data_IF_043247354567
#
_entry.id   IF_043247354567
#
_cell.length_a   1.000
_cell.length_b   1.000
_cell.length_c   1.000
_cell.angle_alpha   90.00
_cell.angle_beta   90.00
_cell.angle_gamma   90.00
#
_symmetry.space_group_name_H-M   'P 1'
#
loop_
_entity.id
_entity.type
_entity.pdbx_description
1 polymer ?
#
# COMPACT_ATOMS: atom_id res chain seq x y z
N UNK A 1 5.10 49.54 -34.16
CA UNK A 1 4.90 48.40 -33.67
C UNK A 1 4.88 47.36 -32.87
N UNK A 2 5.71 48.01 -31.65
CA UNK A 2 6.45 46.96 -30.59
C UNK A 2 5.44 47.05 -29.33
N UNK A 3 4.16 48.31 -29.32
CA UNK A 3 3.93 48.26 -27.69
C UNK A 3 2.75 48.03 -27.43
N UNK A 4 2.07 47.41 -28.46
CA UNK A 4 0.57 47.04 -28.18
C UNK A 4 0.34 45.63 -28.19
N UNK A 5 1.84 44.57 -28.08
CA UNK A 5 1.73 43.84 -27.62
C UNK A 5 2.00 42.94 -26.12
N UNK A 6 2.46 44.23 -25.49
CA UNK A 6 2.54 43.69 -24.15
C UNK A 6 1.71 44.64 -22.87
N UNK A 7 1.05 45.15 -23.56
CA UNK A 7 -0.84 45.55 -22.68
C UNK A 7 -1.52 44.49 -22.87
N UNK A 8 -1.71 43.58 -23.55
CA UNK A 8 -2.63 43.04 -23.51
C UNK A 8 -2.64 41.78 -22.67
N UNK A 9 -1.12 40.91 -22.37
CA UNK A 9 -0.82 39.97 -21.44
C UNK A 9 -0.91 40.25 -19.73
N UNK A 10 -0.67 41.64 -19.80
CA UNK A 10 -1.20 42.31 -18.40
C UNK A 10 -2.47 42.48 -17.65
N UNK A 11 -3.77 42.44 -18.82
CA UNK A 11 -4.88 42.87 -18.70
C UNK A 11 -5.47 41.45 -18.27
N UNK A 12 -4.78 40.24 -19.01
CA UNK A 12 -5.24 38.87 -18.64
C UNK A 12 -4.90 37.82 -17.34
N UNK A 13 -4.30 38.16 -16.93
CA UNK A 13 -3.37 38.37 -15.65
C UNK A 13 -4.40 38.51 -14.39
N UNK A 14 -4.84 39.54 -14.62
CA UNK A 14 -5.96 40.32 -13.44
C UNK A 14 -7.13 39.89 -13.20
N UNK A 15 -7.49 38.87 -13.82
CA UNK A 15 -9.11 38.53 -14.04
C UNK A 15 -9.19 36.78 -13.35
N UNK A 16 -8.09 36.58 -12.70
CA UNK A 16 -8.32 35.37 -12.53
C UNK A 16 -8.16 35.47 -10.85
N UNK A 17 -8.10 36.42 -10.60
CA UNK A 17 -7.88 35.99 -8.91
C UNK A 17 -8.85 36.42 -8.25
N UNK A 18 -10.20 36.43 -8.75
CA UNK A 18 -11.34 36.71 -8.11
C UNK A 18 -12.13 35.57 -7.92
N UNK A 19 -11.89 34.22 -8.48
CA UNK A 19 -12.48 33.14 -7.97
C UNK A 19 -12.76 32.26 -6.71
N UNK A 20 -12.23 32.67 -5.92
CA UNK A 20 -11.60 32.00 -4.72
C UNK A 20 -12.37 32.00 -3.46
N UNK A 21 -13.39 33.02 -3.50
CA UNK A 21 -14.11 33.34 -2.12
C UNK A 21 -14.84 33.59 -1.88
N UNK A 22 -15.99 32.09 -2.24
CA UNK A 22 -17.32 31.75 -2.16
C UNK A 22 -17.72 30.44 -1.33
N UNK A 23 -17.27 30.36 -0.47
CA UNK A 23 -17.31 29.29 0.12
C UNK A 23 -17.65 29.86 1.91
N UNK A 24 -19.19 30.77 1.77
CA UNK A 24 -19.80 31.22 2.86
C UNK A 24 -21.17 30.15 3.97
N UNK A 25 -20.42 29.76 5.34
CA UNK A 25 -21.45 29.17 5.83
C UNK A 25 -23.13 29.42 5.71
N UNK A 26 -24.11 28.19 5.36
CA UNK A 26 -25.31 28.51 5.84
C UNK A 26 -25.85 27.26 6.63
N UNK A 27 -25.98 27.30 7.96
CA UNK A 27 -26.89 26.01 8.49
C UNK A 27 -28.35 26.61 8.23
N UNK A 28 -29.13 25.55 7.63
CA UNK A 28 -30.64 25.04 7.77
C UNK A 28 -30.78 24.09 7.92
N UNK A 29 -31.58 23.48 9.08
CA UNK A 29 -32.09 22.38 9.08
C UNK A 29 -33.42 22.09 8.07
N UNK A 30 -33.27 20.89 7.37
CA UNK A 30 -34.82 19.77 7.31
C UNK A 30 -34.55 19.00 6.74
N UNK A 31 -34.83 17.82 7.98
CA UNK A 31 -35.63 16.71 7.38
C UNK A 31 -35.86 16.11 6.15
N UNK A 32 -35.21 15.15 4.98
CA UNK A 32 -36.06 14.61 3.95
C UNK A 32 -35.18 12.86 4.00
N UNK A 33 -36.14 11.53 4.31
CA UNK A 33 -35.64 10.84 4.50
C UNK A 33 -35.64 10.50 2.79
N UNK A 34 -34.06 10.33 2.32
CA UNK A 34 -33.80 9.34 0.89
C UNK A 34 -33.11 8.10 1.29
N UNK A 35 -33.09 6.80 0.65
CA UNK A 35 -32.75 5.80 1.11
C UNK A 35 -31.69 6.21 -0.32
N UNK A 36 -30.23 6.49 0.15
CA UNK A 36 -29.25 6.15 -0.66
C UNK A 36 -28.49 5.08 0.05
N UNK A 37 -28.07 4.37 -0.78
CA UNK A 37 -26.83 3.63 -0.88
C UNK A 37 -25.77 4.16 -0.97
N UNK A 38 -25.26 5.06 0.00
CA UNK A 38 -24.11 5.50 0.23
C UNK A 38 -23.38 4.53 0.63
N UNK A 39 -22.89 3.59 -0.02
CA UNK A 39 -21.05 2.97 -0.23
C UNK A 39 -20.17 3.33 -0.39
N UNK A 40 -20.47 4.62 0.91
CA UNK A 40 -18.92 5.36 0.66
C UNK A 40 -18.23 4.37 1.78
N UNK A 41 -17.43 3.74 0.76
CA UNK A 41 -16.39 3.40 1.45
C UNK A 41 -15.21 3.88 2.20
N UNK A 42 -15.68 4.66 3.72
CA UNK A 42 -14.71 5.25 4.72
C UNK A 42 -13.40 4.69 4.57
N UNK A 43 -12.61 5.25 4.52
CA UNK A 43 -11.13 4.48 4.39
C UNK A 43 -10.50 4.82 6.02
N UNK A 44 -9.87 3.22 6.06
CA UNK A 44 -9.23 3.36 7.57
C UNK A 44 -8.37 4.38 7.74
N UNK A 45 -8.71 4.61 9.10
CA UNK A 45 -7.46 5.69 9.33
C UNK A 45 -6.07 5.29 9.16
N UNK A 46 -4.85 6.21 8.67
CA UNK A 46 -3.57 5.92 8.43
C UNK A 46 -2.76 6.58 9.41
N UNK A 47 -1.83 6.09 9.96
CA UNK A 47 -1.02 6.96 10.86
C UNK A 47 -0.01 6.49 10.74
N UNK A 48 1.00 7.64 11.01
CA UNK A 48 2.19 7.59 10.96
C UNK A 48 3.10 6.59 11.71
N UNK A 49 4.19 5.60 11.59
CA UNK A 49 5.15 4.89 12.62
C UNK A 49 6.64 4.57 12.01
N UNK A 50 7.20 4.19 13.07
CA UNK A 50 7.83 4.07 13.11
C UNK A 50 8.47 2.32 12.73
N UNK A 51 9.90 1.88 12.59
CA UNK A 51 10.31 0.18 12.72
C UNK A 51 10.76 0.43 14.07
N UNK A 52 10.45 0.96 15.12
CA UNK A 52 10.36 0.41 16.42
C UNK A 52 9.05 0.07 17.24
N UNK A 53 8.26 0.82 16.60
CA UNK A 53 6.45 0.21 16.96
C UNK A 53 6.61 -0.67 15.75
N UNK A 54 6.66 -1.36 14.88
CA UNK A 54 6.58 -2.88 14.19
C UNK A 54 7.21 -3.60 14.74
N UNK A 55 8.54 -3.78 14.82
CA UNK A 55 9.41 -4.69 16.02
C UNK A 55 8.64 -4.92 17.67
N UNK A 56 7.94 -3.81 18.18
CA UNK A 56 7.78 -3.99 19.35
C UNK A 56 5.89 -5.20 19.17
N UNK A 57 5.70 -4.83 18.32
CA UNK A 57 4.41 -6.33 17.40
C UNK A 57 5.25 -7.18 16.77
N UNK A 58 6.25 -7.29 17.23
CA UNK A 58 6.83 -8.55 16.56
C UNK A 58 7.17 -8.81 14.58
N UNK A 59 6.95 -7.68 14.23
CA UNK A 59 6.92 -7.25 13.22
C UNK A 59 8.44 -6.61 12.67
N UNK A 60 9.38 -7.14 11.48
CA UNK A 60 10.46 -6.75 11.11
C UNK A 60 10.73 -6.45 9.82
N UNK A 61 10.89 -5.46 9.40
CA UNK A 61 11.13 -5.36 8.07
C UNK A 61 12.38 -4.98 7.78
N UNK A 62 12.66 -5.57 6.26
CA UNK A 62 14.17 -5.82 5.68
C UNK A 62 14.71 -4.56 5.83
N UNK A 63 15.66 -4.12 5.74
CA UNK A 63 17.09 -3.18 4.99
C UNK A 63 17.08 -3.39 3.64
N UNK A 64 16.91 -2.69 3.00
CA UNK A 64 17.27 -2.54 1.06
C UNK A 64 18.40 -1.68 0.94
N UNK A 65 18.95 -1.65 0.55
CA UNK A 65 20.21 -0.93 -0.17
C UNK A 65 19.79 0.25 -0.79
N UNK A 66 20.19 1.31 -0.33
CA UNK A 66 19.54 2.51 -1.05
C UNK A 66 17.92 2.91 -0.79
N UNK A 67 17.39 2.63 0.45
CA UNK A 67 15.99 2.42 0.40
C UNK A 67 15.73 2.86 1.65
N UNK A 68 15.37 4.02 2.12
CA UNK A 68 14.44 4.50 3.12
C UNK A 68 13.27 4.31 3.31
N UNK A 69 12.52 3.23 4.24
CA UNK A 69 11.29 3.11 3.77
C UNK A 69 10.32 4.24 4.64
N UNK A 70 8.90 4.68 4.22
CA UNK A 70 7.90 5.32 4.75
C UNK A 70 7.12 3.85 5.74
N UNK A 71 7.37 4.01 6.88
CA UNK A 71 5.90 3.45 8.08
C UNK A 71 5.19 3.99 8.80
N UNK A 72 4.15 3.30 8.13
CA UNK A 72 2.10 3.77 8.36
C UNK A 72 2.10 2.20 9.12
N UNK A 73 0.89 2.46 9.62
CA UNK A 73 -0.71 1.56 10.49
C UNK A 73 -1.65 2.12 9.59
N UNK A 74 -2.26 0.99 9.43
CA UNK A 74 -3.51 1.20 9.05
C UNK A 74 -4.89 0.64 10.08
N UNK A 75 -5.73 1.39 10.32
CA UNK A 75 -6.39 1.26 11.44
C UNK A 75 -7.85 -0.17 10.56
N UNK A 76 -7.94 -0.96 11.53
CA UNK A 76 -8.92 -2.21 10.96
C UNK A 76 -9.85 -3.26 11.99
N UNK A 77 -10.27 -4.26 11.79
CA UNK A 77 -10.34 -4.93 12.94
C UNK A 77 -9.33 -5.54 13.58
N UNK A 78 -8.07 -5.51 12.36
CA UNK A 78 -6.63 -5.98 13.14
C UNK A 78 -5.91 -4.86 12.29
N UNK A 79 -4.86 -4.41 13.00
CA UNK A 79 -3.89 -2.88 12.75
C UNK A 79 -3.21 -3.88 11.60
N UNK A 80 -2.84 -3.06 10.11
CA UNK A 80 -2.07 -3.21 9.35
C UNK A 80 -1.06 -2.67 8.90
N UNK A 81 0.26 -3.31 9.24
CA UNK A 81 1.50 -2.69 9.34
C UNK A 81 2.25 -2.26 7.78
N UNK A 82 2.60 -1.58 7.52
CA UNK A 82 2.80 -1.10 6.36
C UNK A 82 4.29 -0.12 5.99
N UNK A 83 5.08 -0.71 5.15
CA UNK A 83 6.42 -0.13 5.08
C UNK A 83 6.46 0.17 3.30
N UNK A 84 6.46 1.13 2.99
CA UNK A 84 6.46 1.81 1.49
C UNK A 84 8.09 2.12 1.38
N UNK A 85 8.57 1.29 0.61
CA UNK A 85 10.12 1.96 -0.29
C UNK A 85 10.27 2.27 -1.57
N UNK A 86 9.14 2.96 -1.79
CA UNK A 86 8.93 3.52 -3.16
C UNK A 86 8.18 3.03 -4.32
N UNK A 87 9.62 2.03 -4.57
CA UNK A 87 8.96 1.01 -6.01
C UNK A 87 8.09 -0.23 -5.56
N UNK A 88 8.01 -0.49 -4.04
CA UNK A 88 7.46 -1.75 -3.71
C UNK A 88 6.92 -1.38 -2.26
N UNK A 89 6.03 -1.84 -1.40
CA UNK A 89 5.58 -1.83 -0.44
C UNK A 89 5.39 -3.04 0.08
N UNK A 90 5.68 -3.29 1.88
CA UNK A 90 5.47 -4.27 2.55
C UNK A 90 4.36 -4.25 3.46
N UNK A 91 3.73 -5.54 3.85
CA UNK A 91 2.55 -5.48 4.44
C UNK A 91 2.52 -6.54 5.68
N UNK A 92 2.19 -6.36 6.67
CA UNK A 92 2.12 -7.62 7.86
C UNK A 92 0.94 -6.79 8.55
N UNK A 93 0.28 -7.88 8.91
CA UNK A 93 -1.41 -8.30 9.61
C UNK A 93 -1.19 -9.34 10.32
N UNK A 94 -1.44 -9.04 11.80
CA UNK A 94 -2.12 -10.49 12.34
C UNK A 94 -3.16 -11.14 12.26
N UNK A 95 -2.93 -12.48 11.91
CA UNK A 95 -4.15 -13.13 11.15
C UNK A 95 -3.91 -14.76 11.52
N UNK A 96 -5.22 -15.55 11.57
CA UNK A 96 -5.02 -16.85 11.84
C UNK A 96 -5.16 -17.71 10.47
N UNK A 97 -5.72 -16.93 9.36
CA UNK A 97 -5.20 -17.50 7.75
C UNK A 97 -4.60 -16.46 6.96
N UNK A 98 -3.95 -17.39 5.53
CA UNK A 98 -3.02 -16.81 4.46
C UNK A 98 -4.01 -15.69 4.12
N UNK A 99 -3.92 -14.18 3.99
CA UNK A 99 -4.96 -13.45 2.79
C UNK A 99 -3.56 -12.58 2.42
N UNK A 100 -4.42 -11.92 0.97
CA UNK A 100 -3.82 -11.20 0.34
C UNK A 100 -4.33 -9.48 1.02
N UNK A 101 -3.28 -8.98 1.69
CA UNK A 101 -3.49 -7.73 2.43
C UNK A 101 -2.54 -6.80 1.71
N UNK A 102 -2.07 -7.27 -0.11
CA UNK A 102 -0.81 -6.38 -0.94
C UNK A 102 -2.08 -4.94 -0.84
N UNK A 103 -3.33 -4.88 -0.83
CA UNK A 103 -4.47 -3.89 -1.15
C UNK A 103 -4.51 -3.51 -2.59
N UNK A 104 -3.22 -3.90 -3.43
CA UNK A 104 -3.78 -4.44 -5.09
C UNK A 104 -4.37 -4.94 -5.64
N UNK A 105 -5.72 -4.16 -6.53
CA UNK A 105 -6.48 -4.65 -6.71
C UNK A 105 -6.41 -4.99 -8.30
N UNK A 106 -5.77 -5.84 -8.71
CA UNK A 106 -5.29 -5.82 -10.17
C UNK A 106 -6.10 -7.54 -11.20
N UNK A 107 -6.38 -6.88 -12.56
CA UNK A 107 -6.52 -8.38 -13.20
C UNK A 107 -5.23 -8.92 -13.09
N UNK A 108 -4.84 -10.18 -12.28
CA UNK A 108 -3.95 -11.26 -12.24
C UNK A 108 -4.08 -12.19 -13.51
N UNK A 109 -3.64 -11.82 -14.32
CA UNK A 109 -3.00 -13.09 -15.42
C UNK A 109 -1.94 -14.27 -15.26
N UNK A 110 -1.60 -14.48 -14.39
CA UNK A 110 -0.49 -15.69 -14.06
C UNK A 110 -1.35 -16.33 -12.78
N UNK A 111 -1.54 -17.13 -12.83
CA UNK A 111 -2.48 -18.06 -11.36
C UNK A 111 -0.66 -18.45 -11.12
N UNK A 112 -0.52 -18.13 -9.60
CA UNK A 112 0.77 -18.72 -8.90
C UNK A 112 1.18 -20.13 -9.52
N UNK A 113 2.13 -20.06 -10.60
CA UNK A 113 2.86 -21.18 -10.92
C UNK A 113 4.14 -21.78 -10.11
N UNK A 114 4.01 -21.28 -9.22
CA UNK A 114 5.07 -21.70 -8.09
C UNK A 114 4.35 -21.66 -6.66
N UNK A 115 3.53 -23.05 -6.17
CA UNK A 115 3.64 -22.79 -4.88
C UNK A 115 5.02 -24.33 -4.21
N UNK A 116 5.88 -23.25 -3.66
CA UNK A 116 7.27 -23.16 -3.16
C UNK A 116 7.08 -24.58 -2.27
N UNK A 117 6.51 -25.38 -2.45
CA UNK A 117 6.20 -26.58 -0.79
C UNK A 117 7.29 -26.55 -0.35
N UNK A 118 8.39 -26.10 -0.66
CA UNK A 118 9.58 -26.16 0.48
C UNK A 118 9.69 -24.76 1.13
N UNK A 119 9.14 -23.56 0.65
CA UNK A 119 8.81 -22.58 1.46
C UNK A 119 7.94 -22.24 2.64
N UNK A 120 8.90 -21.75 3.42
CA UNK A 120 7.99 -21.12 5.22
C UNK A 120 6.90 -20.34 4.37
N UNK A 121 5.58 -20.88 4.78
CA UNK A 121 4.18 -19.94 4.81
C UNK A 121 3.85 -19.87 3.07
N UNK A 122 4.32 -20.86 2.47
CA UNK A 122 3.28 -20.98 1.28
C UNK A 122 3.22 -20.14 0.42
N UNK A 123 4.47 -19.48 0.03
CA UNK A 123 4.15 -18.10 -0.75
C UNK A 123 3.55 -18.30 -2.00
N UNK A 124 2.37 -17.03 -2.18
CA UNK A 124 1.38 -17.09 -3.33
C UNK A 124 1.79 -16.11 -4.36
N UNK A 125 2.47 -16.19 -5.22
CA UNK A 125 3.22 -15.15 -6.61
C UNK A 125 1.74 -14.73 -7.56
N UNK A 126 1.75 -13.48 -7.82
CA UNK A 126 0.71 -13.41 -8.72
C UNK A 126 0.96 -12.31 -9.33
N UNK A 127 0.98 -12.07 -10.97
CA UNK A 127 1.47 -11.08 -11.81
C UNK A 127 0.69 -10.64 -13.36
N UNK A 128 0.44 -9.58 -13.49
CA UNK A 128 -0.70 -8.70 -13.86
C UNK A 128 0.05 -9.48 -15.45
N UNK A 129 0.90 -9.48 -15.83
CA UNK A 129 1.52 -9.33 -17.11
C UNK A 129 2.00 -8.34 -18.27
N UNK A 130 1.81 -7.04 -17.12
CA UNK A 130 2.37 -5.78 -17.37
C UNK A 130 3.26 -4.77 -16.39
N UNK A 131 3.58 -5.37 -15.47
CA UNK A 131 4.77 -5.31 -14.79
C UNK A 131 4.03 -4.89 -13.16
N UNK A 132 2.63 -5.31 -13.08
CA UNK A 132 2.72 -5.35 -11.75
C UNK A 132 2.72 -6.35 -11.05
N UNK A 133 2.75 -6.64 -9.68
CA UNK A 133 2.57 -8.32 -8.91
C UNK A 133 2.60 -8.18 -7.75
N UNK A 134 2.07 -9.54 -7.06
CA UNK A 134 1.82 -9.71 -5.83
C UNK A 134 2.98 -10.93 -5.24
N UNK A 135 3.52 -11.00 -3.91
CA UNK A 135 3.58 -12.23 -3.18
C UNK A 135 3.03 -12.16 -2.29
N UNK A 136 2.16 -12.78 -1.72
CA UNK A 136 1.81 -12.84 -0.61
C UNK A 136 2.14 -14.65 0.40
N UNK A 137 1.73 -14.30 1.81
CA UNK A 137 2.21 -16.09 2.55
C UNK A 137 1.56 -15.49 3.95
N UNK A 138 1.35 -16.62 4.61
CA UNK A 138 1.43 -16.68 5.88
C UNK A 138 2.60 -17.15 6.80
N UNK A 139 2.92 -16.50 7.83
CA UNK A 139 4.15 -17.01 8.54
C UNK A 139 3.75 -16.35 9.86
N UNK A 140 4.31 -16.89 11.31
CA UNK A 140 3.95 -16.43 12.43
C UNK A 140 2.58 -15.59 13.07
N UNK A 141 1.79 -16.59 13.09
CA UNK A 141 0.37 -15.34 13.05
C UNK A 141 0.14 -14.43 12.09
N UNK A 142 0.46 -14.30 11.15
CA UNK A 142 0.54 -13.17 9.94
C UNK A 142 0.51 -13.70 9.34
N UNK A 143 -0.16 -12.98 8.26
CA UNK A 143 -0.09 -12.64 6.65
C UNK A 143 0.94 -11.38 6.52
N UNK A 144 1.42 -11.79 5.94
CA UNK A 144 2.48 -11.01 4.49
C UNK A 144 2.38 -10.21 3.43
N UNK A 145 2.63 -9.42 3.19
CA UNK A 145 2.75 -9.48 1.32
C UNK A 145 3.82 -8.37 0.70
N UNK A 146 3.96 -8.61 -0.40
CA UNK A 146 4.78 -7.45 -1.12
C UNK A 146 4.18 -7.52 -2.27
N UNK A 147 3.75 -5.89 -2.64
CA UNK A 147 3.31 -5.68 -3.58
C UNK A 147 4.03 -4.21 -4.51
N UNK A 148 4.44 -4.76 -5.92
CA UNK A 148 4.86 -4.16 -6.98
C UNK A 148 3.77 -3.09 -7.70
N UNK A 149 3.96 -1.82 -8.37
CA UNK A 149 2.88 -1.27 -9.11
C UNK A 149 3.83 -1.72 -10.72
N UNK A 150 5.28 -1.75 -10.32
CA UNK A 150 5.78 -1.93 -11.85
C UNK A 150 6.76 -2.86 -11.73
N UNK A 151 7.55 -3.08 -12.68
CA UNK A 151 8.86 -3.70 -12.52
C UNK A 151 8.83 -5.33 -11.70
N UNK A 152 7.36 -5.93 -11.61
CA UNK A 152 7.64 -6.90 -11.21
C UNK A 152 8.26 -8.29 -12.02
N UNK A 153 8.47 -8.99 -11.21
CA UNK A 153 9.01 -10.32 -11.32
C UNK A 153 9.07 -11.37 -10.44
N UNK A 154 9.13 -12.83 -10.75
CA UNK A 154 9.08 -14.10 -9.97
C UNK A 154 9.89 -13.79 -8.93
N UNK A 155 11.69 -13.45 -10.06
CA UNK A 155 12.71 -13.27 -8.97
C UNK A 155 13.05 -12.05 -8.03
N UNK A 156 12.28 -11.38 -8.60
CA UNK A 156 11.83 -10.06 -8.04
C UNK A 156 11.10 -10.01 -6.39
N UNK A 157 9.76 -11.03 -6.41
CA UNK A 157 9.44 -10.89 -5.61
C UNK A 157 9.51 -11.94 -4.64
N UNK A 158 10.68 -12.68 -5.22
CA UNK A 158 10.82 -14.35 -4.51
C UNK A 158 12.09 -13.28 -3.43
N UNK A 159 13.33 -12.54 -4.45
CA UNK A 159 14.24 -11.99 -3.19
C UNK A 159 13.55 -11.52 -2.02
N UNK A 160 12.46 -10.26 -2.05
CA UNK A 160 11.81 -9.39 -1.27
C UNK A 160 11.30 -10.14 -0.13
N UNK A 161 10.72 -12.02 -0.59
CA UNK A 161 10.20 -12.75 -0.03
C UNK A 161 10.89 -13.08 1.15
N UNK A 162 12.32 -14.03 0.39
CA UNK A 162 13.12 -14.21 1.45
C UNK A 162 13.86 -13.23 1.95
N UNK A 163 14.29 -12.12 1.83
CA UNK A 163 15.03 -10.78 2.98
C UNK A 163 13.17 -10.67 3.90
N UNK A 164 12.16 -10.78 3.89
CA UNK A 164 11.17 -10.85 4.92
C UNK A 164 11.27 -11.74 5.59
N UNK A 165 11.01 -13.11 4.63
CA UNK A 165 10.74 -14.18 5.75
C UNK A 165 12.02 -14.40 6.89
N UNK A 166 13.31 -14.21 5.98
CA UNK A 166 14.89 -14.80 7.01
C UNK A 166 14.52 -13.57 8.58
N UNK A 167 14.23 -12.78 8.54
CA UNK A 167 13.72 -11.75 9.44
C UNK A 167 12.93 -11.98 10.50
N UNK A 168 11.76 -12.87 10.30
CA UNK A 168 10.65 -13.12 10.62
C UNK A 168 10.41 -14.67 10.87
N UNK A 169 10.90 -15.59 11.64
CA UNK A 169 11.18 -16.70 11.19
C UNK A 169 9.77 -17.61 11.88
N UNK A 170 9.07 -18.44 11.70
CA UNK A 170 8.30 -19.07 11.88
C UNK A 170 9.00 -19.83 13.11
N UNK A 171 8.19 -20.45 14.60
CA UNK A 171 8.37 -21.10 15.66
C UNK A 171 8.90 -22.34 15.32
N UNK A 172 9.04 -22.98 13.85
CA UNK A 172 9.43 -24.42 13.62
C UNK A 172 10.98 -24.13 13.49
N UNK A 173 11.94 -22.97 13.16
CA UNK A 173 13.46 -23.03 12.70
C UNK A 173 13.14 -22.98 11.21
N UNK A 174 13.74 -22.13 10.04
CA UNK A 174 13.84 -22.21 9.14
C UNK A 174 15.60 -23.67 9.45
N UNK A 175 15.06 -24.01 8.07
CA UNK A 175 15.86 -25.41 8.11
C UNK A 175 17.44 -25.09 8.48
N UNK A 176 17.79 -25.10 9.61
CA UNK A 176 19.48 -25.43 9.74
C UNK A 176 19.46 -26.89 8.95
N UNK A 177 20.10 -26.77 7.73
CA UNK A 177 20.89 -27.51 6.96
C UNK A 177 22.34 -26.77 6.33
#
# INVERSE_FOLDING_TARGET
>A
MKAFKKTVCAALCLAMVFALCACGSQTNDKAKKTNENDNSQIANPVHESSAEKFKAAGIVMPEIDGKTPVYTTIDGDETLYQADYGTFTIRAQKTDEQKDISGMNYEWTEEPTMTLELLQGNPLFKLDGKGAGIVYWYLNDSSWSVGMTEGASVDTLKSLYFKTAELNPGGDGFLSN
#
